data_IF_822641357151
#
_entry.id   IF_822641357151
#
_cell.length_a   1.000
_cell.length_b   1.000
_cell.length_c   1.000
_cell.angle_alpha   90.00
_cell.angle_beta   90.00
_cell.angle_gamma   90.00
#
_symmetry.space_group_name_H-M   'P 1'
#
loop_
_entity.id
_entity.type
_entity.pdbx_description
1 polymer ?
#
# COMPACT_ATOMS: atom_id res chain seq x y z
N UNK A 1 -1.65 -1.67 -31.42
CA UNK A 1 -1.94 -1.93 -29.96
C UNK A 1 -1.83 -3.62 -29.58
N UNK A 2 -2.96 -4.40 -30.30
CA UNK A 2 -2.80 -5.96 -29.97
C UNK A 2 -1.45 -6.34 -30.33
N UNK A 3 -1.13 -6.09 -31.57
CA UNK A 3 0.60 -6.51 -32.17
C UNK A 3 1.39 -6.31 -31.25
N UNK A 4 1.61 -5.14 -30.94
CA UNK A 4 2.52 -4.71 -29.79
C UNK A 4 2.30 -5.37 -28.69
N UNK A 5 1.05 -6.23 -27.89
CA UNK A 5 1.19 -6.92 -26.66
C UNK A 5 1.74 -7.94 -26.87
N UNK A 6 1.47 -8.89 -28.09
CA UNK A 6 1.58 -10.16 -28.71
C UNK A 6 3.81 -10.28 -28.71
N UNK A 7 4.00 -8.65 -29.11
CA UNK A 7 5.54 -8.63 -29.07
C UNK A 7 5.93 -8.86 -28.14
N UNK A 8 5.07 -7.85 -26.69
CA UNK A 8 5.76 -8.35 -25.13
C UNK A 8 5.73 -9.61 -24.62
N UNK A 9 4.70 -10.47 -25.29
CA UNK A 9 4.83 -11.16 -24.04
C UNK A 9 5.30 -12.68 -25.12
N UNK A 10 5.50 -12.45 -26.47
CA UNK A 10 6.77 -13.27 -26.90
C UNK A 10 7.93 -13.31 -26.43
N UNK A 11 8.13 -11.79 -26.56
CA UNK A 11 9.72 -11.38 -25.80
C UNK A 11 9.84 -11.90 -24.00
N UNK A 12 9.07 -11.82 -23.51
CA UNK A 12 9.01 -12.52 -22.23
C UNK A 12 8.64 -13.88 -22.11
N UNK A 13 8.39 -14.55 -23.12
CA UNK A 13 7.63 -16.14 -23.18
C UNK A 13 9.65 -16.43 -23.57
N UNK A 14 10.27 -15.97 -24.63
CA UNK A 14 11.51 -16.27 -24.50
C UNK A 14 12.84 -15.97 -24.10
N UNK A 15 12.33 -15.08 -23.40
CA UNK A 15 13.40 -14.31 -21.72
C UNK A 15 13.11 -15.74 -20.75
N UNK A 16 11.68 -15.96 -20.37
CA UNK A 16 11.69 -17.11 -19.38
C UNK A 16 12.10 -18.60 -19.88
N UNK A 17 12.28 -18.97 -20.92
CA UNK A 17 13.06 -20.06 -21.34
C UNK A 17 14.20 -20.53 -21.89
N UNK A 18 15.62 -18.89 -22.00
CA UNK A 18 16.62 -18.78 -22.51
C UNK A 18 17.38 -19.11 -21.20
N UNK A 19 18.09 -20.18 -21.55
CA UNK A 19 19.02 -20.24 -20.09
C UNK A 19 20.42 -19.30 -20.23
N UNK A 20 20.42 -18.32 -20.75
CA UNK A 20 21.67 -17.42 -20.82
C UNK A 20 21.01 -15.82 -20.06
N UNK A 21 19.83 -16.05 -19.42
CA UNK A 21 18.91 -14.89 -19.26
C UNK A 21 19.48 -15.44 -17.68
N UNK A 22 19.66 -14.47 -17.02
CA UNK A 22 19.86 -14.47 -15.32
C UNK A 22 18.38 -15.12 -14.58
N UNK A 23 18.76 -16.31 -13.91
CA UNK A 23 17.86 -17.09 -13.44
C UNK A 23 16.12 -16.19 -12.83
N UNK A 24 16.09 -14.87 -11.84
CA UNK A 24 15.33 -14.28 -11.52
C UNK A 24 14.81 -13.25 -12.39
N UNK A 25 15.49 -13.11 -13.91
CA UNK A 25 14.94 -12.87 -14.91
C UNK A 25 14.03 -13.39 -15.57
N UNK A 26 14.25 -14.80 -15.79
CA UNK A 26 13.11 -15.28 -16.15
C UNK A 26 12.24 -16.00 -15.35
N UNK A 27 12.33 -15.78 -14.25
CA UNK A 27 11.03 -16.17 -12.82
C UNK A 27 10.47 -14.62 -13.56
N UNK A 28 10.71 -13.66 -13.22
CA UNK A 28 9.49 -12.53 -13.38
C UNK A 28 9.76 -12.60 -15.01
N UNK A 29 10.11 -12.82 -15.79
CA UNK A 29 9.15 -13.00 -17.46
C UNK A 29 8.20 -14.15 -17.27
N UNK A 30 8.41 -15.51 -16.56
CA UNK A 30 7.33 -16.24 -16.77
C UNK A 30 6.20 -15.73 -15.87
N UNK A 31 6.37 -15.11 -14.50
CA UNK A 31 5.53 -14.57 -13.72
C UNK A 31 4.83 -13.21 -14.64
N UNK A 32 4.97 -12.62 -15.48
CA UNK A 32 4.37 -11.30 -15.77
C UNK A 32 3.36 -12.26 -16.73
N UNK A 33 4.05 -13.19 -17.71
CA UNK A 33 2.74 -14.22 -18.87
C UNK A 33 1.76 -14.74 -17.84
N UNK A 34 2.33 -15.18 -17.23
CA UNK A 34 1.02 -15.75 -15.87
C UNK A 34 0.33 -14.95 -15.84
N UNK A 35 0.57 -13.85 -15.15
CA UNK A 35 -0.27 -12.73 -14.00
C UNK A 35 -0.95 -11.73 -15.26
N UNK A 36 -0.67 -11.88 -16.40
CA UNK A 36 -1.23 -11.47 -17.51
C UNK A 36 -2.42 -12.19 -18.38
N UNK A 37 -2.18 -13.10 -17.98
CA UNK A 37 -3.33 -14.19 -18.18
C UNK A 37 -4.57 -13.92 -17.47
N UNK A 38 -4.42 -13.43 -16.01
CA UNK A 38 -5.14 -13.34 -15.01
C UNK A 38 -6.24 -12.11 -14.99
N UNK A 39 -5.34 -10.71 -15.12
CA UNK A 39 -5.95 -9.13 -14.94
C UNK A 39 -6.01 -8.61 -16.18
N UNK A 40 -5.81 -9.20 -17.31
CA UNK A 40 -5.60 -8.79 -19.25
C UNK A 40 -5.59 -7.65 -19.01
N UNK A 41 -4.89 -6.60 -18.02
CA UNK A 41 -4.46 -5.26 -18.08
C UNK A 41 -2.97 -4.89 -19.14
N UNK A 42 -3.30 -4.14 -20.13
CA UNK A 42 -2.77 -3.84 -20.79
C UNK A 42 -1.29 -2.98 -20.46
N UNK A 43 -1.78 -2.02 -19.88
CA UNK A 43 -1.42 -0.92 -19.13
C UNK A 43 0.01 -0.97 -18.20
N UNK A 44 -0.80 -2.33 -17.52
CA UNK A 44 0.29 -2.49 -16.48
C UNK A 44 1.40 -3.73 -16.50
N UNK A 45 1.18 -4.00 -17.86
CA UNK A 45 1.70 -5.16 -18.61
C UNK A 45 3.27 -4.75 -19.27
N UNK A 46 2.39 -3.39 -19.72
CA UNK A 46 3.50 -2.68 -19.93
C UNK A 46 4.72 -2.31 -19.40
N UNK A 47 3.86 -1.49 -18.13
CA UNK A 47 4.70 -0.62 -17.18
C UNK A 47 6.18 -2.41 -16.58
N UNK A 48 5.34 -3.21 -16.06
CA UNK A 48 5.78 -4.65 -15.78
C UNK A 48 7.30 -4.66 -16.34
N UNK A 49 6.44 -4.79 -17.93
CA UNK A 49 7.62 -5.36 -18.86
C UNK A 49 8.51 -4.42 -18.88
N UNK A 50 8.62 -3.09 -19.02
CA UNK A 50 9.68 -1.81 -18.41
C UNK A 50 10.29 -1.89 -17.32
N UNK A 51 9.50 -2.54 -16.57
CA UNK A 51 10.19 -2.34 -15.44
C UNK A 51 11.07 -3.03 -15.28
N UNK A 52 10.77 -4.47 -15.86
CA UNK A 52 12.01 -5.57 -15.87
C UNK A 52 13.29 -5.22 -16.60
N UNK A 53 12.77 -4.47 -17.97
CA UNK A 53 13.81 -4.43 -18.64
C UNK A 53 14.71 -3.10 -18.08
N UNK A 54 13.99 -2.43 -17.40
CA UNK A 54 15.31 -1.66 -16.50
C UNK A 54 15.63 -2.20 -15.11
N UNK A 55 15.64 -3.42 -14.77
CA UNK A 55 16.37 -4.26 -13.76
C UNK A 55 15.19 -4.10 -12.71
N UNK A 56 14.36 -3.25 -12.47
CA UNK A 56 13.43 -3.17 -11.86
C UNK A 56 12.75 -4.67 -10.94
N UNK A 57 13.05 -4.61 -9.27
CA UNK A 57 12.44 -5.88 -8.83
C UNK A 57 10.30 -5.68 -8.31
N UNK A 58 9.92 -6.33 -9.19
CA UNK A 58 8.51 -5.70 -8.41
C UNK A 58 7.88 -7.57 -8.02
N UNK A 59 8.33 -8.25 -8.07
CA UNK A 59 7.79 -9.46 -7.50
C UNK A 59 8.34 -9.83 -6.47
N UNK A 60 7.59 -9.54 -4.86
CA UNK A 60 8.13 -9.84 -3.71
C UNK A 60 7.64 -11.40 -3.21
N UNK A 61 9.08 -11.67 -2.15
CA UNK A 61 8.47 -13.08 -1.88
C UNK A 61 7.21 -13.03 -0.68
N UNK A 62 6.84 -14.35 -0.73
CA UNK A 62 5.86 -14.17 0.34
C UNK A 62 6.31 -13.69 1.99
N UNK A 63 5.53 -12.96 2.52
CA UNK A 63 5.76 -12.59 3.78
C UNK A 63 5.48 -13.30 5.48
N UNK A 64 5.00 -14.86 4.89
CA UNK A 64 5.03 -15.44 6.00
C UNK A 64 6.17 -16.06 6.39
N UNK A 65 6.55 -15.49 8.33
CA UNK A 65 7.06 -16.24 8.43
C UNK A 65 6.80 -16.81 9.44
N UNK A 66 6.98 -18.08 9.36
CA UNK A 66 6.13 -18.94 10.85
C UNK A 66 7.42 -19.52 12.28
N UNK A 67 7.74 -17.93 12.72
CA UNK A 67 8.82 -18.61 13.27
C UNK A 67 8.24 -18.10 15.17
N UNK A 68 8.24 -19.36 16.36
CA UNK A 68 7.34 -18.95 17.25
C UNK A 68 7.95 -18.38 18.42
N UNK A 69 9.20 -17.72 17.87
CA UNK A 69 9.93 -16.35 18.85
C UNK A 69 9.44 -14.94 18.12
N UNK A 70 8.99 -14.88 17.10
CA UNK A 70 8.14 -13.54 16.78
C UNK A 70 7.19 -13.05 18.17
N UNK A 71 6.97 -11.63 18.09
CA UNK A 71 6.32 -10.79 19.13
C UNK A 71 4.77 -11.14 18.87
N UNK A 72 4.30 -11.50 17.42
CA UNK A 72 3.44 -11.49 17.33
C UNK A 72 2.46 -12.76 17.97
N UNK A 73 3.68 -14.17 17.48
CA UNK A 73 3.52 -15.24 17.97
C UNK A 73 3.01 -15.18 19.53
N UNK A 74 3.80 -14.50 20.18
CA UNK A 74 3.57 -14.51 21.50
C UNK A 74 2.49 -13.57 22.20
N UNK A 75 2.51 -12.66 21.43
CA UNK A 75 1.46 -11.21 21.74
C UNK A 75 0.31 -11.47 20.90
N UNK A 76 -0.19 -12.38 20.08
CA UNK A 76 -1.16 -12.41 18.86
C UNK A 76 -2.14 -12.60 19.30
N UNK A 77 -3.03 -12.63 20.95
CA UNK A 77 -4.06 -12.25 21.25
C UNK A 77 -4.51 -11.54 22.08
N UNK A 78 -3.24 -10.51 22.07
CA UNK A 78 -3.83 -8.73 22.21
C UNK A 78 -4.00 -8.54 21.49
N UNK A 79 -3.02 -8.73 19.66
CA UNK A 79 -2.95 -7.69 19.17
C UNK A 79 -4.30 -8.28 18.32
N UNK A 80 -4.87 -9.36 18.37
CA UNK A 80 -6.54 -9.96 17.50
C UNK A 80 -7.08 -8.89 18.43
N UNK A 81 -6.96 -8.97 19.69
CA UNK A 81 -8.60 -8.30 20.98
C UNK A 81 -8.57 -6.94 20.27
N UNK A 82 -7.30 -6.00 20.59
CA UNK A 82 -7.13 -4.60 19.43
C UNK A 82 -8.11 -4.92 18.22
N UNK A 83 -7.59 -5.94 17.46
CA UNK A 83 -8.30 -5.39 16.43
C UNK A 83 -9.75 -6.01 16.06
N UNK A 84 -10.36 -7.15 17.22
CA UNK A 84 -12.08 -6.73 17.30
C UNK A 84 -12.65 -5.78 17.76
N UNK A 85 -11.88 -5.11 18.65
CA UNK A 85 -12.33 -3.90 19.27
C UNK A 85 -12.51 -2.57 18.06
N UNK A 86 -11.42 -2.87 16.45
CA UNK A 86 -11.83 -1.55 15.86
C UNK A 86 -12.30 -2.24 14.65
N UNK A 87 -13.28 -3.78 14.87
CA UNK A 87 -13.95 -4.58 14.05
C UNK A 87 -13.08 -4.70 12.27
N UNK A 88 -12.05 -5.29 12.51
CA UNK A 88 -10.92 -5.31 11.62
C UNK A 88 -11.02 -6.79 11.57
N UNK A 89 -11.18 -7.47 10.47
CA UNK A 89 -11.39 -9.19 10.02
C UNK A 89 -10.69 -9.61 8.89
N UNK A 90 -9.91 -10.18 8.79
CA UNK A 90 -9.03 -10.28 8.14
C UNK A 90 -10.15 -11.18 6.89
N UNK A 91 -9.91 -11.03 5.49
CA UNK A 91 -10.19 -11.71 4.29
C UNK A 91 -9.13 -13.39 4.23
N UNK A 92 -9.56 -14.09 3.89
CA UNK A 92 -8.56 -15.50 3.25
C UNK A 92 -7.43 -14.81 2.23
N UNK A 93 -7.05 -14.18 1.32
CA UNK A 93 -5.96 -13.25 1.03
C UNK A 93 -5.48 -12.40 1.86
N UNK A 94 -5.71 -12.42 3.26
CA UNK A 94 -5.11 -11.39 4.01
C UNK A 94 -4.17 -12.65 5.29
N UNK A 95 -4.12 -13.62 5.01
CA UNK A 95 -4.31 -15.22 6.40
C UNK A 95 -2.57 -15.54 5.35
N UNK A 96 -2.63 -15.80 3.93
CA UNK A 96 -1.77 -16.55 3.26
C UNK A 96 -0.33 -15.99 2.74
N UNK A 97 -0.20 -14.48 3.40
CA UNK A 97 0.81 -13.77 3.31
C UNK A 97 2.07 -13.27 2.16
N UNK A 98 0.61 -13.46 0.83
CA UNK A 98 0.98 -12.97 -0.07
C UNK A 98 1.41 -11.37 -0.10
N UNK A 99 2.35 -11.24 -1.32
CA UNK A 99 2.56 -9.85 -1.78
C UNK A 99 1.30 -8.93 -1.28
N UNK A 100 1.04 -7.64 -0.79
CA UNK A 100 0.30 -6.61 -1.21
C UNK A 100 0.25 -6.30 -2.91
N UNK A 101 -0.84 -6.57 -3.49
CA UNK A 101 -1.16 -5.63 -5.13
C UNK A 101 -2.15 -4.61 -4.34
N UNK A 102 -1.68 -3.44 -5.38
CA UNK A 102 -2.70 -2.43 -5.33
C UNK A 102 -3.35 -2.28 -6.64
N UNK A 103 -3.18 -2.26 -7.34
CA UNK A 103 -3.72 -2.65 -8.97
C UNK A 103 -5.19 -2.68 -9.08
N UNK A 104 -5.96 -3.61 -8.12
CA UNK A 104 -7.44 -3.58 -8.45
C UNK A 104 -8.25 -2.46 -7.25
N UNK A 105 -7.64 -2.20 -6.58
CA UNK A 105 -8.10 -0.83 -5.30
C UNK A 105 -7.87 0.00 -6.02
N UNK A 106 -7.13 0.77 -6.27
CA UNK A 106 -6.42 1.62 -6.93
C UNK A 106 -6.89 2.15 -8.33
N UNK A 107 -6.76 1.20 -9.52
CA UNK A 107 -7.28 1.37 -10.61
C UNK A 107 -8.53 2.03 -10.51
N UNK A 108 -9.48 1.29 -10.30
CA UNK A 108 -11.08 1.99 -10.54
C UNK A 108 -11.60 3.11 -10.26
N UNK A 109 -11.17 3.49 -9.00
CA UNK A 109 -11.35 5.11 -9.08
C UNK A 109 -10.70 6.05 -9.98
N UNK A 110 -9.59 5.73 -10.33
CA UNK A 110 -8.56 6.71 -10.96
C UNK A 110 -8.92 6.56 -12.63
N UNK A 111 -8.64 5.08 -13.18
CA UNK A 111 -8.30 5.15 -14.71
C UNK A 111 -9.03 5.34 -15.20
N UNK A 112 -10.56 5.66 -15.40
CA UNK A 112 -11.24 6.47 -15.97
C UNK A 112 -11.66 7.25 -16.52
N UNK A 113 -10.40 8.54 -15.85
CA UNK A 113 -10.15 9.68 -15.56
C UNK A 113 -8.74 10.25 -16.59
N UNK A 114 -8.11 9.19 -16.75
CA UNK A 114 -6.79 9.57 -17.45
C UNK A 114 -6.60 8.95 -19.01
N UNK A 115 -5.95 9.84 -19.48
CA UNK A 115 -5.66 9.74 -20.61
C UNK A 115 -4.38 8.62 -20.99
N UNK A 116 -3.68 8.18 -22.66
CA UNK A 116 -2.94 7.25 -22.32
C UNK A 116 -1.80 7.51 -22.22
N UNK A 117 -0.95 8.52 -22.04
CA UNK A 117 0.04 8.73 -21.06
C UNK A 117 0.08 9.33 -19.88
N UNK A 118 -0.67 9.83 -19.43
CA UNK A 118 -1.28 9.75 -18.02
C UNK A 118 -1.76 8.70 -17.43
N UNK A 119 -2.23 7.60 -18.37
CA UNK A 119 -2.60 5.52 -17.64
C UNK A 119 -1.25 5.37 -17.39
N UNK A 120 -0.27 5.97 -18.44
CA UNK A 120 1.27 4.96 -18.13
C UNK A 120 2.02 5.45 -16.53
N UNK A 121 1.85 6.67 -16.63
CA UNK A 121 3.05 7.23 -15.52
C UNK A 121 1.63 6.44 -13.89
N UNK A 122 0.42 6.56 -14.36
CA UNK A 122 -0.13 6.03 -12.89
C UNK A 122 0.06 4.84 -12.65
N UNK A 123 0.12 3.89 -13.62
CA UNK A 123 0.50 2.57 -13.66
C UNK A 123 2.11 2.16 -12.93
N UNK A 124 2.80 2.81 -13.55
CA UNK A 124 4.35 3.14 -12.75
C UNK A 124 4.58 3.48 -11.79
N UNK A 125 3.33 4.50 -11.15
CA UNK A 125 3.38 4.89 -9.53
C UNK A 125 2.73 3.67 -8.60
N UNK A 126 1.70 2.91 -9.66
CA UNK A 126 1.32 1.40 -9.03
C UNK A 126 2.18 0.98 -8.77
N UNK A 127 3.04 0.77 -9.67
CA UNK A 127 4.53 -0.37 -9.43
C UNK A 127 5.32 -0.16 -8.31
N UNK A 128 6.08 1.24 -8.01
CA UNK A 128 6.41 2.08 -7.26
C UNK A 128 5.65 2.05 -5.64
N UNK A 129 4.53 2.32 -5.22
CA UNK A 129 3.64 2.46 -4.15
C UNK A 129 3.75 0.77 -3.63
N UNK A 130 3.18 -0.21 -5.09
CA UNK A 130 3.19 -1.75 -4.28
C UNK A 130 4.87 -2.18 -4.15
N UNK A 131 5.58 -1.61 -4.79
CA UNK A 131 7.10 -2.25 -4.10
C UNK A 131 7.33 -1.20 -2.61
N UNK A 132 6.86 0.19 -2.21
CA UNK A 132 7.52 0.48 -1.24
C UNK A 132 6.15 0.05 0.20
N UNK A 133 5.25 -0.33 -0.17
CA UNK A 133 4.24 -1.08 0.98
C UNK A 133 5.00 -2.85 1.23
N UNK A 134 5.22 -3.30 0.20
CA UNK A 134 5.86 -4.63 0.44
C UNK A 134 7.54 -4.81 1.26
N UNK A 135 8.20 -3.36 1.08
CA UNK A 135 9.36 -3.20 1.49
C UNK A 135 9.01 -2.68 3.10
N UNK A 136 7.86 -2.08 3.28
CA UNK A 136 7.23 -1.65 4.67
C UNK A 136 6.88 -2.84 5.19
N UNK A 137 5.91 -3.87 4.72
CA UNK A 137 5.22 -5.06 4.91
C UNK A 137 6.45 -6.22 5.48
N UNK A 138 7.57 -6.14 4.80
CA UNK A 138 9.19 -6.76 4.99
C UNK A 138 9.63 -6.44 6.38
N UNK A 139 9.72 -5.50 6.84
CA UNK A 139 10.19 -4.49 7.74
C UNK A 139 9.08 -4.86 8.96
N UNK A 140 7.96 -4.83 8.93
CA UNK A 140 6.88 -5.01 9.81
C UNK A 140 7.32 -6.60 10.23
N UNK A 141 7.58 -7.31 9.47
CA UNK A 141 7.26 -8.98 9.51
C UNK A 141 9.08 -9.44 10.21
N UNK A 142 9.80 -9.01 9.78
CA UNK A 142 11.26 -8.82 10.16
C UNK A 142 11.08 -8.85 11.65
N UNK A 143 10.72 -7.79 12.40
CA UNK A 143 11.03 -6.54 13.52
C UNK A 143 9.85 -7.42 14.55
N UNK A 144 8.37 -8.14 13.93
CA UNK A 144 7.23 -8.63 14.43
C UNK A 144 7.08 -9.53 14.29
N UNK A 145 7.03 -10.52 13.39
CA UNK A 145 6.49 -11.31 12.94
C UNK A 145 5.25 -11.48 12.27
N UNK A 146 4.87 -11.77 11.06
CA UNK A 146 3.47 -11.91 10.27
C UNK A 146 2.56 -12.02 10.87
N UNK A 147 1.57 -10.25 10.85
CA UNK A 147 0.10 -10.32 11.58
C UNK A 147 -0.85 -9.85 10.09
N UNK A 148 -1.71 -9.99 9.86
CA UNK A 148 -2.62 -9.98 8.68
C UNK A 148 -2.51 -8.07 8.41
N UNK A 149 -2.85 -7.46 9.94
CA UNK A 149 -3.05 -6.29 10.09
C UNK A 149 -2.19 -5.38 9.59
N UNK A 150 -1.06 -5.98 9.87
CA UNK A 150 0.44 -5.28 8.94
C UNK A 150 0.08 -5.01 7.10
N UNK A 151 -0.21 -6.32 6.67
CA UNK A 151 -0.97 -6.18 5.19
C UNK A 151 -1.66 -5.11 4.79
N UNK A 152 -3.25 -5.43 6.01
CA UNK A 152 -4.35 -4.72 5.32
C UNK A 152 -3.96 -3.25 5.33
N UNK A 153 -3.45 -3.22 6.71
CA UNK A 153 -3.42 -1.35 7.03
C UNK A 153 -2.20 -1.06 6.01
N UNK A 154 -1.55 -1.12 5.35
CA UNK A 154 -0.40 -1.09 4.69
C UNK A 154 -0.83 -0.80 3.09
N UNK A 155 -1.71 -1.76 2.67
CA UNK A 155 -2.53 -1.79 1.78
C UNK A 155 -3.62 -0.76 1.83
N UNK A 156 -4.31 -0.25 2.52
CA UNK A 156 -5.33 0.54 3.18
C UNK A 156 -4.34 2.49 2.79
N UNK A 157 -3.33 2.23 3.29
CA UNK A 157 -2.29 3.25 3.35
C UNK A 157 -1.89 3.94 2.20
N UNK A 158 -1.51 2.83 1.25
CA UNK A 158 -0.75 3.10 0.23
C UNK A 158 -1.91 3.36 -1.01
N UNK A 159 -3.18 2.07 -1.01
CA UNK A 159 -4.50 2.85 -2.10
C UNK A 159 -4.91 4.19 -1.96
N UNK A 160 -5.19 4.51 -0.57
CA UNK A 160 -5.69 5.77 -0.37
C UNK A 160 -4.47 6.76 -0.60
N UNK A 161 -3.30 6.99 -0.81
CA UNK A 161 -2.50 7.94 -0.96
C UNK A 161 -2.37 8.09 -2.53
N UNK A 162 -2.04 7.04 -3.19
CA UNK A 162 -2.75 7.13 -4.50
C UNK A 162 -3.83 7.44 -5.27
N UNK A 163 -5.07 7.07 -4.59
CA UNK A 163 -6.15 7.72 -4.57
C UNK A 163 -6.15 9.64 -4.89
N UNK A 164 -5.37 9.69 -3.55
CA UNK A 164 -5.52 11.25 -2.82
C UNK A 164 -4.18 12.15 -3.95
N UNK A 165 -3.91 11.73 -4.17
CA UNK A 165 -2.63 12.32 -5.14
C UNK A 165 -2.83 12.06 -6.99
N UNK A 166 -4.20 11.39 -6.93
CA UNK A 166 -4.56 11.04 -8.32
C UNK A 166 -6.19 11.73 -8.91
N UNK A 167 -7.05 11.94 -7.55
CA UNK A 167 -8.55 12.48 -7.04
C UNK A 167 -8.48 13.58 -6.42
N UNK A 168 -8.96 14.62 -7.25
CA UNK A 168 -9.39 15.73 -6.70
C UNK A 168 -11.14 15.78 -5.73
N UNK A 169 -11.06 15.49 -4.21
CA UNK A 169 -12.56 15.63 -4.12
C UNK A 169 -13.50 17.02 -3.83
N UNK A 170 -12.95 18.04 -4.23
CA UNK A 170 -12.76 19.23 -3.95
C UNK A 170 -13.80 19.53 -5.76
N UNK A 171 -15.09 19.91 -5.11
CA UNK A 171 -15.70 20.36 -6.51
C UNK A 171 -15.29 21.74 -7.32
N UNK A 172 -15.76 21.90 -8.40
CA UNK A 172 -15.87 22.92 -9.16
C UNK A 172 -15.29 24.24 -8.36
N UNK A 173 -14.25 24.81 -8.52
CA UNK A 173 -13.78 26.26 -8.12
C UNK A 173 -13.41 27.31 -8.93
N UNK A 174 -13.89 28.65 -8.31
CA UNK A 174 -13.36 29.67 -9.18
C UNK A 174 -12.28 29.56 -9.74
N UNK A 175 -11.13 29.62 -8.41
CA UNK A 175 -10.00 29.41 -8.54
C UNK A 175 -8.89 28.67 -9.72
N UNK A 176 -10.12 27.82 -10.16
CA UNK A 176 -9.73 26.63 -11.12
C UNK A 176 -9.00 25.42 -10.34
N UNK A 177 -8.91 24.46 -10.60
CA UNK A 177 -8.60 23.17 -10.33
C UNK A 177 -6.82 22.98 -10.12
N UNK A 178 -5.97 23.54 -10.42
CA UNK A 178 -4.27 23.96 -9.43
C UNK A 178 -4.90 24.54 -7.64
N UNK A 179 -5.79 25.34 -7.99
CA UNK A 179 -6.16 25.33 -6.82
C UNK A 179 -6.45 24.36 -5.84
N UNK A 180 -7.60 24.03 -6.06
CA UNK A 180 -7.94 22.63 -5.13
C UNK A 180 -6.98 21.29 -5.06
N UNK A 181 -6.45 21.04 -6.36
CA UNK A 181 -4.92 20.16 -6.36
C UNK A 181 -4.33 20.57 -5.10
N UNK A 182 -4.00 21.68 -5.05
CA UNK A 182 -3.06 22.60 -4.12
C UNK A 182 -3.70 22.40 -2.43
N UNK A 183 -4.74 22.68 -2.70
CA UNK A 183 -5.21 23.06 -1.17
C UNK A 183 -5.86 21.48 -0.32
N UNK A 184 -6.21 20.65 -1.21
CA UNK A 184 -6.40 18.88 -0.71
C UNK A 184 -4.66 18.34 -0.61
N UNK A 185 -3.70 18.66 -1.49
CA UNK A 185 -2.24 18.41 -0.94
C UNK A 185 -1.97 18.69 0.24
N UNK A 186 -2.10 19.92 0.68
CA UNK A 186 -1.71 20.28 1.88
C UNK A 186 -2.93 19.90 3.21
N UNK A 187 -4.50 20.10 2.89
CA UNK A 187 -4.92 19.12 4.01
C UNK A 187 -4.37 17.30 3.85
N UNK A 188 -3.92 17.00 3.32
CA UNK A 188 -3.30 15.59 3.04
C UNK A 188 -2.30 15.64 3.35
N UNK A 189 -0.92 16.47 3.61
CA UNK A 189 0.36 16.60 4.20
C UNK A 189 0.46 16.55 5.41
N UNK A 190 -0.99 17.70 6.14
CA UNK A 190 -1.20 17.55 7.59
C UNK A 190 -1.50 16.09 8.09
N UNK A 191 -2.77 15.68 7.17
CA UNK A 191 -3.13 14.63 7.56
C UNK A 191 -2.36 13.24 7.53
N UNK A 192 -1.41 12.91 6.51
CA UNK A 192 -0.04 12.06 6.69
C UNK A 192 1.16 12.60 8.38
N UNK A 193 0.67 13.46 8.90
CA UNK A 193 1.77 13.81 10.47
C UNK A 193 0.72 12.96 11.28
N UNK A 194 -0.58 13.81 11.19
CA UNK A 194 -1.27 12.91 12.47
C UNK A 194 -2.33 11.83 11.86
N UNK A 195 -2.55 10.77 12.84
CA UNK A 195 -3.33 9.56 12.46
C UNK A 195 -4.27 10.33 12.64
N UNK A 196 -4.71 10.90 13.15
CA UNK A 196 -6.19 11.83 13.31
C UNK A 196 -6.13 12.97 13.40
N UNK A 197 -6.95 13.96 12.27
CA UNK A 197 -7.09 15.37 12.79
C UNK A 197 -8.40 15.58 14.02
N UNK A 198 -8.49 16.45 15.05
CA UNK A 198 -9.40 17.19 15.60
C UNK A 198 -9.60 17.84 14.91
N UNK A 199 -11.16 18.15 15.60
CA UNK A 199 -12.14 19.33 14.88
C UNK A 199 -11.25 20.83 14.71
N UNK A 200 -11.05 21.09 15.87
CA UNK A 200 -9.98 22.86 15.49
C UNK A 200 -9.03 22.68 14.68
N UNK A 201 -8.18 21.75 14.21
CA UNK A 201 -7.02 21.37 13.11
C UNK A 201 -7.88 20.99 12.23
N UNK A 202 -8.86 20.64 11.86
CA UNK A 202 -9.68 20.65 10.41
C UNK A 202 -10.17 22.04 10.17
N UNK A 203 -10.66 22.75 10.88
CA UNK A 203 -11.03 24.26 11.10
C UNK A 203 -10.22 24.86 10.58
N UNK A 204 -8.92 24.89 11.29
CA UNK A 204 -7.61 25.49 11.08
C UNK A 204 -7.44 25.34 9.36
N UNK A 205 -6.98 23.97 9.12
CA UNK A 205 -6.50 23.67 7.78
C UNK A 205 -7.68 24.54 6.73
N UNK A 206 -8.75 24.10 6.96
CA UNK A 206 -9.95 24.64 6.31
C UNK A 206 -9.94 26.23 5.66
N UNK A 207 -9.67 26.99 6.74
CA UNK A 207 -9.32 28.17 6.47
C UNK A 207 -7.92 29.11 5.92
N UNK A 208 -6.88 28.11 6.54
CA UNK A 208 -5.57 28.32 5.55
C UNK A 208 -5.84 28.07 4.11
N UNK A 209 -6.40 27.25 3.49
CA UNK A 209 -6.26 26.55 2.40
C UNK A 209 -7.50 27.11 2.00
N UNK A 210 -8.80 27.98 2.95
CA UNK A 210 -9.43 28.41 2.04
C UNK A 210 -10.50 27.72 1.17
N UNK A 211 -10.47 26.35 1.68
CA UNK A 211 -11.06 25.21 1.21
C UNK A 211 -13.00 25.96 1.41
N UNK A 212 -13.40 24.91 0.36
CA UNK A 212 -15.05 24.74 0.70
C UNK A 212 -15.56 24.05 2.06
N UNK A 213 -15.82 24.54 3.75
CA UNK A 213 -15.79 23.03 4.43
C UNK A 213 -15.93 21.68 3.99
N UNK A 214 -17.61 21.91 3.74
CA UNK A 214 -18.35 20.35 3.24
C UNK A 214 -17.08 19.75 2.61
N UNK A 215 -16.44 20.30 1.69
CA UNK A 215 -15.92 19.48 0.50
C UNK A 215 -14.69 18.78 1.58
N UNK A 216 -13.54 19.81 2.24
CA UNK A 216 -12.64 19.57 3.14
C UNK A 216 -12.98 18.30 4.11
N UNK A 217 -14.21 18.38 4.57
CA UNK A 217 -14.85 17.24 5.61
C UNK A 217 -15.21 16.01 5.09
N UNK A 218 -15.61 16.13 3.83
CA UNK A 218 -15.99 14.53 3.24
C UNK A 218 -14.83 14.14 3.09
N UNK A 219 -13.73 14.73 2.46
CA UNK A 219 -12.35 14.08 2.44
C UNK A 219 -11.55 13.89 3.70
N UNK A 220 -11.72 14.55 4.53
CA UNK A 220 -11.38 14.12 6.00
C UNK A 220 -11.78 12.86 6.23
N UNK A 221 -13.43 13.06 6.23
CA UNK A 221 -14.10 11.46 6.74
C UNK A 221 -13.85 10.30 5.69
N UNK A 222 -13.60 10.81 4.51
CA UNK A 222 -13.51 9.68 3.40
C UNK A 222 -11.59 9.25 3.91
N UNK A 223 -11.22 9.78 4.22
CA UNK A 223 -9.40 9.32 4.27
C UNK A 223 -9.40 8.57 5.70
N UNK A 224 -10.23 8.91 6.70
CA UNK A 224 -10.54 8.21 7.78
C UNK A 224 -10.88 7.18 7.80
N UNK A 225 -11.96 6.99 7.05
CA UNK A 225 -12.94 5.92 6.46
C UNK A 225 -11.89 4.69 5.66
N UNK A 226 -10.75 4.93 4.92
CA UNK A 226 -10.28 4.30 3.83
C UNK A 226 -8.78 3.62 4.79
N UNK A 227 -8.95 4.57 5.90
CA UNK A 227 -7.60 4.10 6.88
C UNK A 227 -8.02 3.69 8.56
N UNK A 228 -9.16 2.78 8.40
CA UNK A 228 -9.23 2.40 9.34
C UNK A 228 -8.40 0.85 9.94
N UNK A 229 -8.19 0.16 9.12
CA UNK A 229 -7.02 -0.79 9.38
C UNK A 229 -5.95 -0.40 9.70
N UNK A 230 -5.57 0.44 8.79
CA UNK A 230 -4.24 1.59 8.97
C UNK A 230 -3.82 2.42 10.06
N UNK A 231 -4.82 2.80 10.84
CA UNK A 231 -4.85 3.27 12.40
C UNK A 231 -5.25 1.89 13.22
N UNK A 232 -5.50 1.06 13.22
CA UNK A 232 -5.64 -0.29 13.89
C UNK A 232 -4.20 -1.18 13.94
N UNK A 233 -3.13 -1.43 12.76
CA UNK A 233 -2.36 -1.56 12.26
C UNK A 233 -1.14 -0.77 13.31
N UNK A 234 -1.12 0.68 12.99
CA UNK A 234 -0.13 1.30 13.90
C UNK A 234 -0.58 1.81 15.83
N UNK A 235 -1.35 0.95 16.15
CA UNK A 235 -1.73 0.63 17.76
C UNK A 235 -0.82 -0.42 17.51
N UNK A 236 -1.76 -1.56 16.82
CA UNK A 236 -1.03 -2.91 17.52
C UNK A 236 0.67 -2.89 17.48
N UNK A 237 1.40 -1.79 16.33
CA UNK A 237 2.95 -1.73 16.14
C UNK A 237 3.45 -0.84 17.64
N UNK A 238 2.55 -0.11 17.99
CA UNK A 238 3.10 0.91 19.56
C UNK A 238 2.46 -0.36 20.93
N UNK A 239 1.73 -1.38 20.70
CA UNK A 239 1.57 -2.25 21.80
C UNK A 239 2.44 -3.37 21.68
N UNK A 240 2.89 -3.85 20.36
CA UNK A 240 4.22 -4.73 20.84
C UNK A 240 5.76 -3.97 20.81
N UNK A 241 5.44 -3.13 20.41
CA UNK A 241 6.67 -1.97 20.48
C UNK A 241 7.06 -2.16 22.18
N UNK A 242 5.84 -1.80 23.13
CA UNK A 242 5.76 -1.79 24.61
C UNK A 242 5.69 -2.95 25.21
N UNK A 243 5.32 -4.11 24.46
CA UNK A 243 5.28 -5.41 24.78
C UNK A 243 6.58 -5.99 24.87
N UNK A 244 7.72 -5.75 24.03
CA UNK A 244 9.00 -6.34 23.74
C UNK A 244 9.63 -5.27 24.53
N UNK A 245 9.41 -4.06 24.62
CA UNK A 245 10.36 -3.64 26.13
C UNK A 245 9.74 -4.00 27.01
N UNK A 246 9.17 -4.48 27.60
CA UNK A 246 8.74 -5.21 28.39
C UNK A 246 9.42 -6.58 29.08
N UNK A 247 9.23 -7.12 27.99
CA UNK A 247 10.49 -8.73 28.24
C UNK A 247 11.31 -8.54 28.08
N UNK A 248 12.15 -7.25 27.51
CA UNK A 248 13.37 -7.32 27.42
C UNK A 248 14.12 -6.93 29.09
N UNK A 249 13.62 -5.88 29.48
CA UNK A 249 13.53 -5.62 30.92
C UNK A 249 13.75 -6.58 31.86
N UNK A 250 12.19 -7.19 31.79
CA UNK A 250 12.11 -8.34 32.76
C UNK A 250 13.48 -9.48 32.54
N UNK A 251 14.14 -9.49 31.33
CA UNK A 251 15.40 -10.59 30.98
C UNK A 251 16.35 -9.97 31.54
N UNK A 252 16.49 -8.68 31.89
CA UNK A 252 17.72 -7.91 32.41
C UNK A 252 17.90 -8.45 34.03
N UNK A 253 16.59 -7.84 34.55
CA UNK A 253 16.15 -7.97 36.17
C UNK A 253 16.72 -9.35 36.40
N UNK A 254 16.54 -10.73 36.21
CA UNK A 254 16.80 -12.04 35.59
C UNK A 254 18.27 -12.45 35.74
N UNK A 255 18.95 -11.87 35.03
CA UNK A 255 20.15 -12.06 34.58
C UNK A 255 21.19 -11.25 35.79
N UNK A 256 20.83 -10.45 36.47
CA UNK A 256 21.16 -9.32 37.68
C UNK A 256 20.97 -10.37 39.31
N UNK A 257 20.44 -11.60 39.53
CA UNK A 257 20.44 -11.80 40.24
C UNK A 257 21.00 -13.20 40.07
#
# INVERSE_FOLDING_TARGET
>A
MEASIIDILETLARASQNPEVDPRKRELAMFLCISYNFHKNINLLVAQAGALAQGKNFIHPPHRVHDPSTAVHRHGSSVQSLMNAHGIFPNLSDLDGRPISLLHMASSPIEPALNGPAKMVFYDNILAMERKANEDLARCVEKYGYHYIFKVGLQEYYVSKLITEHVTFWRRHPLGDQHRAHAQRICYEFAERRLRLNASEKQILIQITRSVPEDAYKFFDWLENSRKSYFAMKKCIALLDRLIMLEDQSKLLIKSR
#
